data_IF_913596019783
#
_entry.id   IF_913596019783
#
_cell.length_a   1.000
_cell.length_b   1.000
_cell.length_c   1.000
_cell.angle_alpha   90.00
_cell.angle_beta   90.00
_cell.angle_gamma   90.00
#
_symmetry.space_group_name_H-M   'P 1'
#
loop_
_entity.id
_entity.type
_entity.pdbx_description
1 polymer ?
#
# COMPACT_ATOMS: atom_id res chain seq x y z
N UNK A 1 -36.78 5.10 14.34
CA UNK A 1 -37.40 4.01 14.40
C UNK A 1 -36.27 3.36 13.29
N UNK A 2 -35.88 2.20 13.05
CA UNK A 2 -34.75 1.32 12.62
C UNK A 2 -35.81 0.85 11.18
N UNK A 3 -35.15 0.86 9.95
CA UNK A 3 -35.42 0.68 9.15
C UNK A 3 -35.73 -1.11 9.17
N UNK A 4 -36.44 -1.71 8.58
CA UNK A 4 -36.43 -3.07 7.96
C UNK A 4 -35.99 -3.57 6.94
N UNK A 5 -34.95 -5.14 6.83
CA UNK A 5 -34.14 -5.64 5.85
C UNK A 5 -34.88 -6.09 5.05
N UNK A 6 -36.24 -5.31 4.01
CA UNK A 6 -36.94 -5.70 2.95
C UNK A 6 -35.34 -5.79 1.78
N UNK A 7 -34.52 -7.13 1.65
CA UNK A 7 -33.98 -7.51 0.72
C UNK A 7 -34.05 -8.73 0.21
N UNK A 8 -34.31 -8.91 -1.04
CA UNK A 8 -34.44 -9.90 -1.59
C UNK A 8 -33.14 -10.48 -1.48
N UNK A 9 -32.76 -11.87 -0.92
CA UNK A 9 -31.47 -12.20 -1.04
C UNK A 9 -31.69 -13.60 -2.38
N UNK A 10 -30.97 -13.92 -3.30
CA UNK A 10 -31.43 -14.90 -4.09
C UNK A 10 -30.93 -16.02 -3.59
N UNK A 11 -29.83 -16.29 -3.23
CA UNK A 11 -29.11 -17.76 -2.59
C UNK A 11 -30.10 -18.14 -1.47
N UNK A 12 -29.72 -19.71 -1.30
CA UNK A 12 -30.47 -20.48 0.08
C UNK A 12 -29.00 -20.17 0.99
N UNK A 13 -30.16 -20.45 2.54
CA UNK A 13 -29.63 -20.21 3.80
C UNK A 13 -28.83 -21.71 3.70
N UNK A 14 -28.86 -22.89 2.93
CA UNK A 14 -27.57 -23.24 3.21
C UNK A 14 -26.60 -23.63 2.99
N UNK A 15 -26.39 -22.90 0.99
CA UNK A 15 -25.52 -21.97 0.67
C UNK A 15 -24.58 -21.30 1.11
N UNK A 16 -25.43 -19.91 1.98
CA UNK A 16 -24.89 -18.80 2.47
C UNK A 16 -24.14 -19.29 3.84
N UNK A 17 -24.54 -20.80 4.66
CA UNK A 17 -24.42 -21.76 6.08
C UNK A 17 -22.90 -22.32 5.00
N UNK A 18 -23.04 -22.73 3.86
CA UNK A 18 -21.56 -23.63 3.54
C UNK A 18 -20.80 -22.65 3.43
N UNK A 19 -20.89 -21.50 2.68
CA UNK A 19 -19.99 -20.61 2.00
C UNK A 19 -19.10 -20.21 3.69
N UNK A 20 -19.81 -19.79 4.90
CA UNK A 20 -19.96 -18.77 5.70
C UNK A 20 -18.50 -20.28 6.83
N UNK A 21 -18.92 -21.28 6.35
CA UNK A 21 -18.02 -22.52 7.38
C UNK A 21 -16.26 -22.18 6.25
N UNK A 22 -16.73 -22.72 4.78
CA UNK A 22 -15.24 -22.18 4.30
C UNK A 22 -14.63 -21.15 4.33
N UNK A 23 -15.13 -20.17 4.47
CA UNK A 23 -14.49 -18.84 4.39
C UNK A 23 -13.76 -18.56 5.67
N UNK A 24 -12.43 -18.13 5.38
CA UNK A 24 -11.43 -18.02 6.31
C UNK A 24 -11.40 -16.73 7.00
N UNK A 25 -11.90 -15.66 6.23
CA UNK A 25 -11.64 -14.42 6.53
C UNK A 25 -12.50 -13.77 7.25
N UNK A 26 -12.09 -14.16 8.32
CA UNK A 26 -12.81 -12.45 9.60
C UNK A 26 -14.34 -11.71 8.77
N UNK A 27 -13.74 -11.16 7.80
CA UNK A 27 -14.36 -9.87 7.60
C UNK A 27 -15.70 -10.56 7.06
N UNK A 28 -15.31 -11.57 5.63
CA UNK A 28 -16.10 -12.14 5.26
C UNK A 28 -16.93 -12.76 5.34
N UNK A 29 -16.48 -13.81 6.56
CA UNK A 29 -17.86 -14.40 7.81
C UNK A 29 -18.71 -13.65 7.89
N UNK A 30 -18.64 -12.47 8.62
CA UNK A 30 -18.92 -11.30 9.35
C UNK A 30 -20.33 -10.84 8.20
N UNK A 31 -19.88 -10.72 6.78
CA UNK A 31 -20.68 -9.84 5.82
C UNK A 31 -21.84 -11.22 5.58
N UNK A 32 -20.86 -12.63 5.75
CA UNK A 32 -21.63 -13.84 5.32
C UNK A 32 -23.09 -13.96 6.43
N UNK A 33 -22.44 -13.59 7.74
CA UNK A 33 -23.42 -13.87 9.12
C UNK A 33 -24.65 -12.64 9.04
N UNK A 34 -24.28 -11.67 7.87
CA UNK A 34 -25.45 -10.65 7.81
C UNK A 34 -26.56 -11.05 6.79
N UNK A 35 -25.87 -11.63 5.68
CA UNK A 35 -26.87 -12.62 5.02
C UNK A 35 -27.70 -13.34 5.73
N UNK A 36 -27.13 -14.29 5.84
CA UNK A 36 -27.90 -15.45 6.75
C UNK A 36 -28.92 -14.60 8.06
N UNK A 37 -28.38 -14.32 8.89
CA UNK A 37 -29.51 -13.58 9.71
C UNK A 37 -30.78 -12.72 9.42
N UNK A 38 -30.83 -12.20 7.75
CA UNK A 38 -31.17 -11.42 7.15
C UNK A 38 -32.46 -12.35 6.32
N UNK A 39 -31.63 -13.83 6.16
CA UNK A 39 -33.27 -14.37 5.30
C UNK A 39 -33.94 -15.12 6.51
N UNK A 40 -33.34 -15.59 7.91
CA UNK A 40 -33.70 -16.05 8.13
C UNK A 40 -34.96 -15.23 9.51
N UNK A 41 -34.69 -13.87 9.37
CA UNK A 41 -35.44 -12.62 9.40
C UNK A 41 -35.51 -12.77 10.83
N UNK A 42 -34.43 -12.96 11.53
CA UNK A 42 -34.02 -13.60 13.10
C UNK A 42 -34.23 -11.99 13.62
N UNK A 43 -33.78 -10.92 13.16
CA UNK A 43 -33.87 -9.38 13.75
C UNK A 43 -34.61 -8.72 13.42
N UNK A 44 -35.62 -7.78 13.91
CA UNK A 44 -36.78 -6.91 13.58
C UNK A 44 -36.09 -5.76 12.56
N UNK A 45 -35.02 -5.18 12.84
CA UNK A 45 -34.41 -4.21 12.40
C UNK A 45 -33.07 -3.97 11.78
N UNK A 46 -32.68 -3.20 11.03
CA UNK A 46 -30.77 -3.43 10.53
C UNK A 46 -30.40 -3.25 11.60
N UNK A 47 -30.47 -1.62 12.80
CA UNK A 47 -30.01 -1.70 13.47
C UNK A 47 -29.70 -2.63 14.63
N UNK A 48 -30.44 -3.48 15.12
CA UNK A 48 -30.32 -4.42 16.10
C UNK A 48 -29.49 -5.89 15.28
N UNK A 49 -29.40 -5.87 14.21
CA UNK A 49 -28.42 -7.33 13.00
C UNK A 49 -27.45 -6.17 13.48
N UNK A 50 -26.81 -4.78 13.36
CA UNK A 50 -25.84 -4.07 13.22
C UNK A 50 -25.25 -4.04 14.92
N UNK A 51 -25.58 -4.10 15.76
CA UNK A 51 -24.94 -3.90 16.98
C UNK A 51 -24.63 -5.32 17.50
N UNK A 52 -25.68 -6.58 16.97
CA UNK A 52 -25.21 -8.21 17.03
C UNK A 52 -24.17 -8.35 16.59
N UNK A 53 -23.88 -8.14 15.60
CA UNK A 53 -22.79 -8.00 14.29
C UNK A 53 -21.18 -7.34 14.68
N UNK A 54 -21.31 -6.34 15.54
CA UNK A 54 -20.81 -5.21 16.19
C UNK A 54 -20.08 -4.41 14.75
N UNK A 55 -20.91 -3.81 14.07
CA UNK A 55 -20.93 -3.31 12.80
C UNK A 55 -21.89 -1.93 13.62
N UNK A 56 -21.25 -1.06 12.64
CA UNK A 56 -21.81 0.82 12.49
C UNK A 56 -23.22 0.45 11.68
N UNK A 57 -23.95 0.75 11.54
CA UNK A 57 -25.40 1.20 10.89
C UNK A 57 -25.48 1.30 9.63
N UNK A 58 -24.51 2.33 9.24
CA UNK A 58 -23.62 2.95 7.50
C UNK A 58 -22.84 1.79 7.43
N UNK A 59 -22.24 1.11 7.60
CA UNK A 59 -20.93 -0.15 7.29
C UNK A 59 -22.15 -1.36 6.72
N UNK A 60 -23.42 -1.58 6.88
CA UNK A 60 -23.80 -2.75 7.32
C UNK A 60 -25.26 -2.09 5.69
N UNK A 61 -25.69 -0.79 5.78
CA UNK A 61 -26.00 -0.22 5.08
C UNK A 61 -25.36 -0.16 3.77
N UNK A 62 -24.12 -0.08 3.67
CA UNK A 62 -23.26 0.04 2.22
C UNK A 62 -22.99 -1.54 1.83
N UNK A 63 -22.70 -2.60 2.80
CA UNK A 63 -23.09 -4.02 2.90
C UNK A 63 -24.17 -4.34 1.42
N UNK A 64 -25.45 -3.89 1.74
CA UNK A 64 -26.87 -4.25 1.43
C UNK A 64 -26.85 -3.51 0.16
N UNK A 65 -26.05 -2.37 -0.20
CA UNK A 65 -26.21 -1.55 -1.20
C UNK A 65 -25.15 -2.39 -1.98
N UNK A 66 -23.99 -2.98 -1.59
CA UNK A 66 -23.21 -3.41 -2.50
C UNK A 66 -24.04 -4.66 -3.15
N UNK A 67 -24.39 -5.94 -2.34
CA UNK A 67 -25.78 -6.89 -2.98
C UNK A 67 -26.29 -6.85 -3.24
N UNK A 68 -26.69 -5.54 -3.33
CA UNK A 68 -28.42 -5.39 -4.32
C UNK A 68 -27.42 -4.93 -5.57
N UNK A 69 -26.57 -4.00 -6.09
CA UNK A 69 -25.98 -3.54 -6.81
C UNK A 69 -25.06 -4.36 -7.95
N UNK A 70 -24.19 -5.25 -7.42
CA UNK A 70 -23.02 -5.72 -7.64
C UNK A 70 -23.47 -7.27 -7.42
N UNK A 71 -24.31 -7.68 -6.61
CA UNK A 71 -24.83 -9.13 -5.98
C UNK A 71 -23.93 -9.98 -5.41
N UNK A 72 -23.48 -11.31 -5.16
CA UNK A 72 -22.83 -12.06 -4.15
C UNK A 72 -21.12 -12.31 -4.34
N UNK A 73 -21.21 -12.27 -5.54
CA UNK A 73 -19.51 -11.99 -5.57
C UNK A 73 -18.80 -11.04 -5.21
N UNK A 74 -19.10 -9.80 -5.72
CA UNK A 74 -18.83 -8.41 -5.23
C UNK A 74 -18.70 -8.55 -3.75
N UNK A 75 -20.34 -8.92 -3.14
CA UNK A 75 -19.98 -8.43 -1.86
C UNK A 75 -19.26 -9.48 -0.91
N UNK A 76 -18.73 -10.63 -1.28
CA UNK A 76 -17.53 -11.26 -1.24
C UNK A 76 -16.06 -10.96 -1.02
N UNK A 77 -16.10 -9.89 -2.15
CA UNK A 77 -14.62 -9.52 -2.40
C UNK A 77 -14.17 -8.16 -1.27
N UNK A 78 -13.01 -8.48 -1.39
CA UNK A 78 -12.10 -7.39 -0.40
C UNK A 78 -11.72 -6.32 -1.36
N UNK A 79 -11.93 -5.16 -1.65
CA UNK A 79 -11.38 -4.32 -2.68
C UNK A 79 -10.60 -2.84 -2.06
N UNK A 80 -9.24 -4.01 -0.96
CA UNK A 80 -8.14 -3.08 -0.72
C UNK A 80 -7.41 -2.23 -1.95
N UNK A 81 -7.77 -1.16 -1.73
CA UNK A 81 -7.22 0.10 -2.80
C UNK A 81 -5.67 -0.26 -3.02
N UNK A 82 -5.26 -0.89 -4.45
CA UNK A 82 -3.97 -1.68 -4.33
C UNK A 82 -2.84 -0.91 -4.59
N UNK A 83 -1.81 -0.72 -4.61
CA UNK A 83 -0.69 0.23 -4.71
C UNK A 83 -0.93 0.64 -6.45
N UNK A 84 -0.60 1.97 -6.11
CA UNK A 84 -0.88 2.48 -7.99
C UNK A 84 0.53 2.37 -8.43
N UNK A 85 0.16 2.11 -9.79
CA UNK A 85 0.94 1.38 -10.93
C UNK A 85 2.34 2.53 -10.84
N UNK A 86 3.49 2.10 -10.40
CA UNK A 86 4.78 2.53 -10.63
C UNK A 86 5.01 3.50 -11.84
N UNK A 87 5.34 5.11 -11.49
CA UNK A 87 5.80 5.75 -12.22
C UNK A 87 7.24 5.38 -13.45
N UNK A 88 7.86 5.02 -12.83
CA UNK A 88 8.80 4.17 -13.29
C UNK A 88 9.09 2.22 -13.73
N UNK A 89 8.99 2.58 -15.48
CA UNK A 89 8.65 1.86 -16.14
C UNK A 89 9.81 0.53 -16.01
N UNK A 90 9.21 -0.89 -16.08
CA UNK A 90 11.18 -1.42 -16.44
C UNK A 90 11.84 -1.48 -17.20
N UNK A 91 11.46 -0.28 -18.30
CA UNK A 91 12.35 -0.27 -19.01
C UNK A 91 13.34 0.56 -18.67
N UNK A 92 12.71 1.92 -17.89
CA UNK A 92 13.60 2.93 -17.29
C UNK A 92 14.50 2.66 -15.94
N UNK A 93 13.61 1.48 -15.32
CA UNK A 93 14.28 0.54 -14.32
C UNK A 93 15.81 -0.01 -14.25
N UNK A 94 15.64 -0.55 -15.80
CA UNK A 94 17.21 -1.29 -16.54
C UNK A 94 17.96 -0.31 -16.85
N UNK A 95 17.34 0.62 -17.29
CA UNK A 95 18.52 1.95 -17.88
C UNK A 95 19.45 2.68 -16.61
N UNK A 96 18.32 2.90 -15.63
CA UNK A 96 18.77 3.28 -14.05
C UNK A 96 19.85 1.85 -13.46
N UNK A 97 19.33 1.11 -13.37
CA UNK A 97 20.39 -0.04 -13.21
C UNK A 97 21.73 0.41 -14.04
N UNK A 98 21.55 -0.25 -14.94
CA UNK A 98 22.93 0.84 -15.75
C UNK A 98 23.38 2.05 -15.74
N UNK A 99 22.95 2.98 -15.22
CA UNK A 99 23.08 4.34 -15.45
C UNK A 99 24.10 4.34 -13.65
N UNK A 100 23.28 3.68 -12.72
CA UNK A 100 23.78 3.39 -11.25
C UNK A 100 25.00 2.59 -11.23
N UNK A 101 24.97 1.79 -11.79
CA UNK A 101 26.48 0.78 -12.02
C UNK A 101 27.72 1.02 -12.96
N UNK A 102 27.60 2.74 -13.36
CA UNK A 102 28.36 2.59 -14.51
C UNK A 102 29.75 3.47 -13.70
N UNK A 103 30.39 3.03 -13.79
CA UNK A 103 32.10 3.67 -13.28
C UNK A 103 32.39 4.78 -14.11
N UNK A 104 32.84 4.69 -15.15
CA UNK A 104 33.06 5.67 -16.30
C UNK A 104 32.40 7.16 -16.04
N UNK A 105 31.36 6.98 -15.71
CA UNK A 105 30.22 8.31 -15.38
C UNK A 105 29.19 8.01 -14.13
N UNK A 106 29.87 8.18 -13.21
CA UNK A 106 28.88 7.77 -11.90
C UNK A 106 27.97 9.04 -11.39
N UNK A 107 26.74 8.53 -10.67
CA UNK A 107 26.10 9.62 -9.90
C UNK A 107 26.50 10.20 -8.75
N UNK A 108 26.71 11.87 -9.34
CA UNK A 108 27.45 12.57 -7.69
C UNK A 108 26.33 12.35 -6.60
N UNK A 109 25.06 12.23 -7.00
CA UNK A 109 24.22 12.28 -5.64
C UNK A 109 22.63 11.72 -6.60
N UNK A 110 21.65 11.46 -5.28
CA UNK A 110 20.37 11.55 -6.07
C UNK A 110 19.62 12.49 -6.87
N UNK A 111 20.31 13.94 -6.28
CA UNK A 111 19.56 15.38 -7.06
C UNK A 111 19.86 14.88 -9.03
N UNK A 112 21.05 14.66 -9.28
CA UNK A 112 21.50 14.03 -10.70
C UNK A 112 20.76 12.72 -11.24
N UNK A 113 20.53 12.08 -10.54
CA UNK A 113 19.47 11.28 -10.86
C UNK A 113 18.07 11.32 -11.36
N UNK A 114 17.50 12.05 -10.30
CA UNK A 114 16.24 12.95 -10.43
C UNK A 114 16.48 14.51 -11.90
N UNK A 115 17.78 14.64 -12.11
CA UNK A 115 17.81 15.59 -13.38
C UNK A 115 18.08 14.51 -14.57
N UNK A 116 18.66 13.40 -14.23
CA UNK A 116 18.62 12.23 -15.32
C UNK A 116 17.55 11.94 -15.96
N UNK A 117 16.25 11.45 -15.23
CA UNK A 117 15.20 11.03 -15.18
C UNK A 117 14.57 12.09 -16.07
N UNK A 118 14.36 13.16 -15.54
CA UNK A 118 13.98 14.30 -16.39
C UNK A 118 14.32 14.54 -17.71
N UNK A 119 15.57 14.78 -17.98
CA UNK A 119 16.40 15.05 -19.11
C UNK A 119 16.06 13.77 -20.09
N UNK A 120 16.05 12.49 -19.52
CA UNK A 120 15.85 11.28 -20.50
C UNK A 120 14.73 10.42 -20.58
N UNK A 121 13.70 10.91 -19.88
CA UNK A 121 12.34 10.56 -19.90
C UNK A 121 11.15 11.26 -19.22
N UNK A 122 11.92 12.36 -19.39
CA UNK A 122 10.74 13.43 -19.08
C UNK A 122 10.21 13.59 -17.44
N UNK A 123 10.60 12.81 -16.66
CA UNK A 123 10.02 12.13 -15.61
C UNK A 123 10.41 13.07 -14.49
N UNK A 124 9.45 14.21 -13.76
CA UNK A 124 9.40 14.55 -13.19
C UNK A 124 9.25 13.78 -11.76
N UNK A 125 9.68 13.63 -10.90
CA UNK A 125 9.81 13.16 -9.45
C UNK A 125 10.37 13.78 -8.47
N UNK A 126 9.68 13.63 -7.19
CA UNK A 126 10.45 14.23 -6.10
C UNK A 126 11.51 13.83 -6.22
N UNK A 127 12.79 14.59 -5.24
CA UNK A 127 14.09 14.16 -5.01
C UNK A 127 13.60 12.77 -3.53
N UNK A 128 13.07 12.90 -2.93
CA UNK A 128 13.06 11.56 -2.14
C UNK A 128 11.64 10.54 -2.62
N UNK A 129 11.34 10.42 -3.74
CA UNK A 129 10.46 9.24 -4.88
C UNK A 129 11.43 8.56 -4.88
N UNK A 130 12.58 9.55 -5.76
CA UNK A 130 14.26 9.15 -6.48
C UNK A 130 14.61 8.36 -5.66
N UNK A 131 15.26 9.10 -4.96
CA UNK A 131 16.32 8.69 -3.21
C UNK A 131 15.55 7.17 -2.59
N UNK A 132 14.55 7.27 -2.50
CA UNK A 132 13.90 5.96 -1.75
C UNK A 132 13.15 4.61 -2.56
N UNK A 133 13.14 5.01 -3.81
CA UNK A 133 13.46 4.44 -5.30
C UNK A 133 15.06 3.58 -5.54
N UNK A 134 15.80 4.54 -5.60
CA UNK A 134 17.30 4.18 -5.93
C UNK A 134 17.62 3.22 -4.69
N UNK A 135 17.61 3.72 -3.08
CA UNK A 135 17.91 3.00 -2.22
C UNK A 135 17.14 1.55 -2.01
N UNK A 136 16.01 1.22 -2.29
CA UNK A 136 15.04 0.05 -2.50
C UNK A 136 15.38 -0.66 -3.09
N UNK A 137 15.75 -0.59 -4.74
CA UNK A 137 15.64 -1.41 -5.79
C UNK A 137 17.42 -1.89 -6.25
N UNK A 138 18.30 -0.66 -6.08
CA UNK A 138 19.58 -0.70 -6.22
C UNK A 138 20.46 -0.77 -4.79
N UNK A 139 20.15 -0.33 -3.94
CA UNK A 139 20.70 -0.59 -2.30
C UNK A 139 21.81 0.98 -2.18
N UNK A 140 21.79 1.54 -3.31
CA UNK A 140 22.38 2.72 -3.23
C UNK A 140 22.78 3.64 -1.59
N UNK A 141 23.88 4.15 -1.47
CA UNK A 141 24.50 4.49 -0.44
C UNK A 141 25.24 5.98 -0.93
N UNK A 142 24.70 7.28 -0.70
CA UNK A 142 25.89 8.55 -0.58
C UNK A 142 27.11 8.06 -0.14
N UNK A 143 28.43 8.14 -0.15
CA UNK A 143 29.48 8.08 0.23
C UNK A 143 29.43 9.46 0.81
N UNK A 144 30.04 9.29 2.57
CA UNK A 144 29.93 10.58 3.50
C UNK A 144 31.92 9.73 4.06
N UNK A 145 32.05 11.56 4.23
CA UNK A 145 33.52 11.49 4.84
C UNK A 145 33.53 10.77 6.08
N UNK A 146 34.42 10.12 7.02
CA UNK A 146 34.76 10.01 7.91
C UNK A 146 34.38 10.88 8.88
N UNK A 147 33.62 10.75 10.06
CA UNK A 147 33.25 11.68 11.04
C UNK A 147 34.94 12.23 11.57
N UNK A 148 35.16 13.64 11.67
CA UNK A 148 36.10 14.14 12.80
C UNK A 148 35.61 14.67 13.95
N UNK A 149 36.58 14.27 15.45
CA UNK A 149 35.87 14.99 16.01
C UNK A 149 36.41 16.70 16.11
N UNK A 150 35.82 17.11 16.45
CA UNK A 150 34.65 18.54 16.77
C UNK A 150 35.95 19.50 16.80
N UNK A 151 36.72 18.91 18.25
CA UNK A 151 38.06 19.44 18.89
C UNK A 151 39.30 19.05 18.40
N UNK A 152 39.39 18.44 16.99
CA UNK A 152 40.63 17.91 16.68
C UNK A 152 41.35 19.52 16.65
N UNK A 153 42.76 18.95 16.80
CA UNK A 153 43.93 20.13 16.97
C UNK A 153 44.70 20.26 15.47
N UNK A 154 43.77 22.06 15.03
CA UNK A 154 44.28 21.94 13.65
C UNK A 154 45.76 21.87 13.19
N UNK A 155 46.94 22.36 14.38
CA UNK A 155 48.38 22.26 14.09
C UNK A 155 48.33 20.86 13.95
N UNK A 156 48.09 19.75 14.33
CA UNK A 156 48.06 18.40 14.09
C UNK A 156 47.47 17.19 13.12
N UNK A 157 46.45 18.30 12.32
CA UNK A 157 46.08 17.98 10.91
C UNK A 157 47.18 18.29 10.22
N UNK A 158 47.47 20.03 10.11
CA UNK A 158 48.62 19.85 8.82
C UNK A 158 49.79 19.28 8.86
N UNK A 159 50.59 19.00 10.24
CA UNK A 159 51.46 18.19 10.49
C UNK A 159 51.62 16.73 9.57
N UNK A 160 50.08 16.36 9.96
CA UNK A 160 49.82 14.90 9.00
C UNK A 160 49.95 15.19 8.04
N UNK A 161 49.33 16.04 7.27
CA UNK A 161 49.45 16.12 5.79
C UNK A 161 50.85 16.36 4.95
N UNK A 162 51.82 16.85 5.74
CA UNK A 162 53.05 17.32 5.86
C UNK A 162 54.10 15.97 5.83
N UNK A 163 53.55 15.40 5.85
CA UNK A 163 54.37 13.71 6.43
C UNK A 163 54.23 12.87 5.44
N UNK A 164 53.73 12.99 4.36
CA UNK A 164 53.60 11.98 3.29
C UNK A 164 54.66 12.99 1.79
N UNK A 165 55.70 12.19 1.68
CA UNK A 165 56.21 12.45 0.72
C UNK A 165 56.83 10.96 0.09
#
# INVERSE_FOLDING_TARGET
MGRQATIIIKESIEELKDLHKKESNPKLRRRLKCLIYTKENKYKTQTILATHLGVDYSSLKRWFKLYREEGLASYLSINSGGNKASIITPKVHHQLEQKVNNASNPLKGYWEAQLWLKNNFGLEMKYNTVRTYLIRHFKTKIKVPRKSHYKKDEQAIEAFFKTSK
#
